data_IF_790348310038
#
_entry.id   IF_790348310038
#
_cell.length_a   1.000
_cell.length_b   1.000
_cell.length_c   1.000
_cell.angle_alpha   90.00
_cell.angle_beta   90.00
_cell.angle_gamma   90.00
#
_symmetry.space_group_name_H-M   'P 1'
#
loop_
_entity.id
_entity.type
_entity.pdbx_description
1 polymer ?
#
# COMPACT_ATOMS: atom_id res chain seq x y z
N UNK A 1 -5.31 11.38 63.74
CA UNK A 1 -5.96 12.34 63.25
C UNK A 1 -4.92 13.09 62.50
N UNK A 2 -3.99 13.06 61.43
CA UNK A 2 -3.35 14.13 60.70
C UNK A 2 -4.29 15.07 60.02
N UNK A 3 -3.86 16.47 60.13
CA UNK A 3 -4.48 17.32 59.33
C UNK A 3 -4.25 17.51 57.61
N UNK A 4 -5.41 16.92 57.13
CA UNK A 4 -5.08 17.56 55.18
C UNK A 4 -4.42 18.88 55.11
N UNK A 5 -3.50 18.90 54.13
CA UNK A 5 -3.18 19.99 53.69
C UNK A 5 -4.11 20.53 52.21
N UNK A 6 -4.31 21.78 52.58
CA UNK A 6 -6.01 22.57 51.62
C UNK A 6 -5.45 22.90 50.16
N UNK A 7 -6.13 22.39 49.59
CA UNK A 7 -5.81 22.36 48.13
C UNK A 7 -5.44 24.28 47.31
N UNK A 8 -5.45 24.76 48.30
CA UNK A 8 -5.31 26.64 48.11
C UNK A 8 -3.65 26.57 48.40
N UNK A 9 -3.42 25.79 49.57
CA UNK A 9 -1.61 25.96 49.55
C UNK A 9 -0.85 25.30 48.84
N UNK A 10 -1.12 24.27 48.28
CA UNK A 10 -0.55 23.38 47.29
C UNK A 10 0.31 24.62 45.75
N UNK A 11 -1.22 25.57 45.36
CA UNK A 11 -0.98 26.41 44.66
C UNK A 11 -0.35 27.62 44.44
N UNK A 12 -0.15 28.30 45.67
CA UNK A 12 0.79 29.40 46.57
C UNK A 12 2.00 28.91 46.09
N UNK A 13 2.96 27.64 46.24
CA UNK A 13 3.84 27.28 46.20
C UNK A 13 4.12 26.95 44.94
N UNK A 14 3.77 26.75 43.76
CA UNK A 14 3.89 26.17 42.85
C UNK A 14 4.31 27.67 41.22
N UNK A 15 3.90 28.97 42.09
CA UNK A 15 4.06 30.18 41.28
C UNK A 15 5.70 30.77 41.85
N UNK A 16 6.15 30.22 42.51
CA UNK A 16 7.55 31.16 43.23
C UNK A 16 8.74 30.25 42.58
N UNK A 17 8.82 29.74 41.44
CA UNK A 17 10.21 28.87 41.04
C UNK A 17 10.12 29.66 39.55
N UNK A 18 9.18 29.97 38.65
CA UNK A 18 9.25 30.17 37.16
C UNK A 18 9.97 32.14 37.08
N UNK A 19 11.29 32.35 37.48
CA UNK A 19 11.54 33.73 37.26
C UNK A 19 13.23 33.32 37.17
N UNK A 20 13.76 32.36 35.85
CA UNK A 20 15.25 32.02 35.41
C UNK A 20 14.91 32.37 33.96
N UNK A 21 16.07 33.47 33.52
CA UNK A 21 16.26 34.22 32.29
C UNK A 21 15.89 33.36 31.37
N UNK A 22 15.27 33.28 30.34
CA UNK A 22 15.54 32.24 28.95
C UNK A 22 16.79 32.63 28.61
N UNK A 23 17.50 31.81 28.37
CA UNK A 23 18.77 32.02 27.09
C UNK A 23 18.39 31.37 25.67
N UNK A 24 18.09 32.28 25.21
CA UNK A 24 17.56 32.17 23.92
C UNK A 24 19.20 32.10 23.49
N UNK A 25 19.17 30.22 22.91
CA UNK A 25 20.41 29.86 22.09
C UNK A 25 19.65 30.10 20.61
N UNK A 26 20.63 30.93 19.97
CA UNK A 26 20.29 30.96 18.64
C UNK A 26 19.86 29.57 17.57
N UNK A 27 18.70 29.46 17.02
CA UNK A 27 18.88 28.27 16.56
C UNK A 27 19.63 28.44 15.05
N UNK A 28 20.81 27.78 15.11
CA UNK A 28 21.45 27.15 14.39
C UNK A 28 20.52 26.68 12.97
N UNK A 29 20.55 27.07 11.78
CA UNK A 29 20.15 26.95 10.38
C UNK A 29 21.39 25.96 10.20
N UNK A 30 21.09 24.77 10.13
CA UNK A 30 22.15 23.84 9.46
C UNK A 30 22.51 23.19 10.21
N UNK A 31 21.81 21.91 10.46
CA UNK A 31 22.46 20.72 10.96
C UNK A 31 21.96 19.75 9.96
N UNK A 32 22.81 19.26 8.99
CA UNK A 32 22.45 17.80 8.03
C UNK A 32 22.56 16.60 9.47
N UNK A 33 21.76 16.05 9.11
CA UNK A 33 21.90 14.75 9.97
C UNK A 33 22.12 14.31 11.07
N UNK A 34 21.85 14.73 12.42
CA UNK A 34 22.21 14.15 13.05
C UNK A 34 21.62 12.52 13.21
N UNK A 35 22.71 11.72 13.51
CA UNK A 35 21.88 10.40 13.59
C UNK A 35 21.03 9.71 14.40
N UNK A 36 19.89 9.57 14.30
CA UNK A 36 18.62 9.09 14.75
C UNK A 36 19.25 7.78 15.55
N UNK A 37 19.04 8.45 17.27
CA UNK A 37 19.11 7.48 18.36
C UNK A 37 18.57 5.78 17.92
N UNK A 38 19.37 5.10 18.50
CA UNK A 38 18.72 3.09 17.88
C UNK A 38 17.37 3.16 18.77
N UNK A 39 17.24 4.02 19.64
CA UNK A 39 15.78 3.51 20.77
C UNK A 39 14.84 4.39 19.54
N UNK A 40 15.02 5.53 19.23
CA UNK A 40 14.32 6.03 17.84
C UNK A 40 13.94 5.57 17.02
N UNK A 41 14.76 4.23 16.48
CA UNK A 41 14.63 3.68 15.01
C UNK A 41 13.40 2.74 15.03
N UNK A 42 12.28 2.92 14.18
CA UNK A 42 11.28 1.16 13.87
C UNK A 42 12.25 0.29 13.03
N UNK A 43 12.27 -1.07 13.66
CA UNK A 43 12.85 -1.95 13.28
C UNK A 43 12.16 -3.15 12.47
N UNK A 44 12.52 -3.28 10.96
CA UNK A 44 11.72 -3.92 10.10
C UNK A 44 12.33 -5.10 9.89
N UNK A 45 11.11 -6.36 9.88
CA UNK A 45 11.58 -7.97 9.01
C UNK A 45 11.44 -7.76 7.81
N UNK A 46 11.59 -8.30 6.71
CA UNK A 46 11.15 -7.60 4.88
C UNK A 46 10.94 -9.57 4.38
N UNK A 47 9.43 -9.63 4.46
CA UNK A 47 8.82 -10.81 3.90
C UNK A 47 8.84 -10.44 2.05
N UNK A 48 9.21 -11.18 1.47
CA UNK A 48 9.09 -11.53 0.00
C UNK A 48 9.99 -10.33 -0.66
N UNK A 49 11.10 -10.53 -0.86
CA UNK A 49 12.50 -9.89 -1.35
C UNK A 49 12.87 -10.27 -2.56
N UNK A 50 11.62 -10.28 -3.68
CA UNK A 50 11.67 -10.74 -5.06
C UNK A 50 11.97 -9.00 -5.67
N UNK A 51 11.65 -8.99 -7.17
CA UNK A 51 12.32 -7.41 -7.96
C UNK A 51 11.67 -6.53 -6.67
N UNK A 52 10.05 -6.72 -6.60
CA UNK A 52 9.56 -4.92 -6.20
C UNK A 52 9.89 -5.04 -4.80
N UNK A 53 10.02 -6.22 -3.92
CA UNK A 53 10.13 -5.84 -2.50
C UNK A 53 12.07 -5.78 -2.63
N UNK A 54 12.56 -5.90 -3.33
CA UNK A 54 13.94 -5.09 -3.15
C UNK A 54 13.99 -4.05 -3.86
N UNK A 55 13.49 -3.84 -5.31
CA UNK A 55 14.27 -2.40 -5.93
C UNK A 55 12.88 -1.32 -5.65
N UNK A 56 11.59 -2.01 -4.80
CA UNK A 56 10.78 -0.70 -4.43
C UNK A 56 10.56 -0.75 -2.97
N UNK A 57 10.28 -1.31 -2.11
CA UNK A 57 10.24 -1.44 -0.86
C UNK A 57 11.63 -1.66 0.32
N UNK A 58 12.51 -2.32 -0.44
CA UNK A 58 13.83 -2.27 0.99
C UNK A 58 14.61 -1.22 0.29
N UNK A 59 14.62 -0.76 -1.13
CA UNK A 59 15.59 0.28 -1.26
C UNK A 59 14.93 1.56 -0.46
N UNK A 60 13.51 1.80 -0.87
CA UNK A 60 12.72 3.03 -0.29
C UNK A 60 13.16 2.98 1.59
N UNK A 61 13.25 2.29 1.95
CA UNK A 61 13.20 1.90 3.69
C UNK A 61 14.72 1.97 3.89
N UNK A 62 15.55 1.99 3.65
CA UNK A 62 17.10 1.45 3.56
C UNK A 62 17.35 3.39 3.64
N UNK A 63 16.79 4.01 3.00
CA UNK A 63 17.01 5.38 3.18
C UNK A 63 16.41 6.60 3.91
N UNK A 64 15.20 5.50 4.77
CA UNK A 64 14.62 6.40 6.23
C UNK A 64 15.67 6.06 7.21
N UNK A 65 15.75 7.30 7.49
CA UNK A 65 16.92 7.04 8.93
C UNK A 65 16.73 6.40 10.12
N UNK A 66 15.33 6.73 10.49
CA UNK A 66 14.27 6.18 11.41
C UNK A 66 13.87 4.58 11.18
N UNK A 67 14.21 4.00 10.27
CA UNK A 67 13.68 2.64 9.64
C UNK A 67 15.19 2.04 9.96
N UNK A 68 15.05 0.89 10.65
CA UNK A 68 16.43 -0.08 10.48
C UNK A 68 15.61 -1.67 10.42
N UNK A 69 16.04 -2.29 9.05
CA UNK A 69 16.24 -3.76 8.61
C UNK A 69 16.88 -4.61 9.20
N UNK A 70 16.15 -5.87 9.93
CA UNK A 70 16.78 -6.47 10.55
C UNK A 70 17.13 -8.04 10.27
N UNK A 71 15.84 -8.49 9.15
CA UNK A 71 15.95 -9.47 8.66
C UNK A 71 15.31 -9.37 7.34
N UNK A 72 15.49 -10.62 6.89
CA UNK A 72 14.93 -10.66 5.21
C UNK A 72 14.68 -11.93 5.23
N UNK A 73 13.35 -12.19 4.71
CA UNK A 73 12.98 -13.44 4.02
C UNK A 73 12.26 -13.74 2.64
N UNK A 74 12.77 -15.23 2.15
CA UNK A 74 12.14 -15.29 0.58
C UNK A 74 12.05 -16.77 0.69
N UNK A 75 11.49 -17.51 -0.06
CA UNK A 75 11.61 -19.37 -0.42
C UNK A 75 12.37 -19.16 -1.38
N UNK A 76 12.98 -18.17 -2.02
CA UNK A 76 14.25 -18.16 -3.15
C UNK A 76 15.41 -17.93 -2.29
N UNK A 77 16.42 -18.67 -2.17
CA UNK A 77 17.41 -18.29 -1.64
C UNK A 77 18.24 -17.69 -2.12
N UNK A 78 18.97 -17.47 -3.46
CA UNK A 78 19.69 -16.52 -4.12
C UNK A 78 18.53 -14.87 -3.86
N UNK A 79 17.00 -14.47 -3.90
CA UNK A 79 17.06 -13.58 -3.29
C UNK A 79 17.14 -13.13 -2.10
N UNK A 80 17.11 -13.90 -0.96
CA UNK A 80 17.16 -13.85 0.40
C UNK A 80 18.85 -13.16 0.22
N UNK A 81 19.51 -13.49 0.16
CA UNK A 81 20.80 -14.02 -0.16
C UNK A 81 21.34 -12.67 -0.70
N UNK A 82 20.42 -12.33 -2.07
CA UNK A 82 21.11 -10.61 -2.50
C UNK A 82 20.10 -10.02 -1.73
N UNK A 83 19.30 -9.42 -1.15
CA UNK A 83 18.51 -8.63 -0.23
C UNK A 83 19.39 -8.92 1.11
N UNK A 84 19.96 -9.12 1.77
CA UNK A 84 20.91 -9.56 2.97
C UNK A 84 21.84 -8.66 2.31
N UNK A 85 22.82 -8.96 1.86
CA UNK A 85 23.84 -8.00 0.75
C UNK A 85 23.50 -6.66 0.48
N UNK A 86 22.38 -6.98 0.27
CA UNK A 86 21.87 -5.23 -0.11
C UNK A 86 21.84 -4.31 1.44
N UNK A 87 21.46 -5.04 2.30
CA UNK A 87 21.38 -4.36 3.79
C UNK A 87 22.43 -4.14 4.21
N UNK A 88 23.37 -5.48 4.38
CA UNK A 88 24.60 -5.23 5.28
C UNK A 88 25.38 -4.34 4.17
N UNK A 89 25.40 -4.15 3.07
CA UNK A 89 26.31 -3.06 2.61
C UNK A 89 25.58 -1.55 2.77
N UNK A 90 24.04 -1.50 2.63
CA UNK A 90 24.03 -0.24 3.19
C UNK A 90 24.49 0.36 4.57
N UNK A 91 24.50 -0.91 5.68
CA UNK A 91 24.44 -0.26 6.68
C UNK A 91 26.43 -0.21 7.45
N UNK A 92 26.50 -0.97 6.21
CA UNK A 92 28.56 -1.26 6.48
C UNK A 92 28.75 -1.89 7.58
N UNK A 93 28.03 -3.34 7.87
CA UNK A 93 28.20 -4.52 8.40
C UNK A 93 27.76 -5.81 8.33
N UNK A 94 27.73 -6.66 9.10
CA UNK A 94 26.76 -8.20 8.66
C UNK A 94 25.48 -8.43 9.67
N UNK A 95 25.27 -7.57 10.03
CA UNK A 95 24.18 -7.68 11.09
C UNK A 95 22.73 -8.58 10.61
N UNK A 96 22.34 -8.32 9.01
CA UNK A 96 20.85 -8.63 8.60
C UNK A 96 21.17 -10.17 8.69
N UNK A 97 19.58 -10.73 9.42
CA UNK A 97 19.82 -11.92 9.46
C UNK A 97 19.29 -12.65 7.81
N UNK A 98 18.93 -13.59 7.60
CA UNK A 98 17.84 -14.49 5.98
C UNK A 98 17.26 -15.58 6.70
N UNK A 99 16.05 -15.79 6.24
CA UNK A 99 15.02 -16.90 6.87
C UNK A 99 14.01 -17.40 5.37
N UNK A 100 14.10 -18.54 5.24
CA UNK A 100 13.20 -18.86 4.28
C UNK A 100 11.41 -19.29 4.82
N UNK A 101 11.17 -18.56 6.43
CA UNK A 101 9.91 -19.42 7.01
C UNK A 101 9.64 -17.94 7.62
N UNK A 102 8.95 -17.22 7.28
CA UNK A 102 8.49 -15.71 7.53
C UNK A 102 8.09 -15.83 9.10
N UNK A 103 7.96 -16.74 9.49
CA UNK A 103 7.31 -17.05 11.05
C UNK A 103 8.87 -16.99 12.19
N UNK A 104 10.09 -17.39 11.39
CA UNK A 104 11.18 -16.81 11.88
C UNK A 104 11.03 -15.25 12.29
N UNK A 105 10.58 -14.55 11.18
CA UNK A 105 10.76 -13.15 11.67
C UNK A 105 9.44 -12.60 12.37
N UNK A 106 8.42 -13.37 12.47
CA UNK A 106 7.35 -13.06 13.19
C UNK A 106 7.68 -13.42 14.59
N UNK A 107 8.66 -14.34 15.32
CA UNK A 107 9.09 -14.65 16.37
C UNK A 107 9.91 -13.93 17.34
N UNK A 108 11.04 -12.93 16.35
CA UNK A 108 11.65 -12.08 16.64
C UNK A 108 11.14 -11.02 17.38
N UNK A 109 11.35 -10.72 18.93
CA UNK A 109 10.88 -9.99 19.71
C UNK A 109 11.75 -8.53 19.57
N UNK A 110 12.50 -8.29 18.95
CA UNK A 110 13.50 -7.13 18.20
C UNK A 110 12.93 -6.42 17.15
N UNK A 111 11.68 -7.32 16.20
CA UNK A 111 11.42 -6.84 15.17
C UNK A 111 10.14 -6.33 15.26
N UNK A 112 9.88 -4.47 15.24
CA UNK A 112 8.68 -4.02 15.60
C UNK A 112 7.57 -4.15 13.99
N UNK A 113 8.22 -3.79 12.86
CA UNK A 113 7.26 -4.65 12.02
C UNK A 113 7.87 -5.15 10.95
N UNK A 114 6.43 -5.20 10.15
CA UNK A 114 6.88 -6.41 9.02
C UNK A 114 6.93 -5.56 7.45
N UNK A 115 7.05 -5.64 6.23
CA UNK A 115 6.75 -4.87 5.45
C UNK A 115 6.68 -6.59 4.36
N UNK A 116 5.44 -6.67 3.86
CA UNK A 116 5.33 -7.68 2.82
C UNK A 116 5.24 -7.50 1.56
N UNK A 117 5.95 -8.34 1.09
CA UNK A 117 5.90 -7.86 -1.13
C UNK A 117 5.95 -9.13 -1.68
N UNK A 118 4.99 -10.19 -0.75
CA UNK A 118 5.03 -11.53 -1.85
C UNK A 118 4.12 -11.62 -2.66
N UNK A 119 3.56 -12.78 -3.27
CA UNK A 119 1.78 -12.89 -4.53
C UNK A 119 0.67 -12.51 -3.22
N UNK A 120 -0.44 -12.33 -3.85
CA UNK A 120 -1.06 -11.81 -3.31
C UNK A 120 -1.90 -12.97 -2.16
N UNK A 121 -1.67 -14.22 -2.40
CA UNK A 121 -2.64 -14.85 -1.94
C UNK A 121 -1.57 -15.45 -0.60
N UNK A 122 -0.69 -14.54 -0.48
CA UNK A 122 -0.12 -14.24 1.02
C UNK A 122 -0.08 -13.02 1.77
N UNK A 123 -0.86 -12.26 0.97
CA UNK A 123 -0.78 -10.64 1.90
C UNK A 123 -1.73 -10.75 2.74
N UNK A 124 -3.15 -10.94 2.60
CA UNK A 124 -3.87 -11.28 4.36
C UNK A 124 -3.39 -12.48 5.30
N UNK A 125 -2.71 -13.73 4.88
CA UNK A 125 -2.61 -14.41 5.73
C UNK A 125 -1.19 -13.80 6.86
N UNK A 126 -0.06 -13.51 6.11
CA UNK A 126 0.98 -12.93 6.70
C UNK A 126 0.74 -11.67 7.52
N UNK A 127 -0.57 -10.85 7.04
CA UNK A 127 -0.48 -9.54 7.77
C UNK A 127 -1.11 -9.67 8.89
N UNK A 128 -2.43 -11.25 8.89
CA UNK A 128 -3.41 -11.08 10.03
C UNK A 128 -2.72 -11.84 11.54
N UNK A 129 -1.11 -12.88 10.60
CA UNK A 129 -0.69 -13.48 11.56
C UNK A 129 0.46 -12.49 12.27
N UNK A 130 0.63 -11.37 11.25
CA UNK A 130 2.14 -10.73 11.93
C UNK A 130 1.02 -9.57 13.08
N UNK A 131 -0.25 -9.20 12.89
CA UNK A 131 -0.66 -8.42 13.50
C UNK A 131 -1.05 -8.88 14.99
N UNK A 132 -1.33 -10.29 14.76
CA UNK A 132 -1.23 -11.08 15.81
C UNK A 132 -0.43 -11.27 16.84
N UNK A 133 1.13 -11.54 16.33
CA UNK A 133 2.42 -11.30 16.95
C UNK A 133 2.75 -9.46 17.32
N UNK A 134 1.94 -8.96 17.49
CA UNK A 134 2.38 -7.49 17.79
C UNK A 134 2.96 -6.67 16.91
N UNK A 135 3.23 -7.24 15.59
CA UNK A 135 3.94 -6.38 14.54
C UNK A 135 2.97 -5.17 13.76
N UNK A 136 3.82 -4.08 13.68
CA UNK A 136 2.91 -3.23 12.67
C UNK A 136 3.38 -3.71 11.14
N UNK A 137 2.46 -3.46 10.53
CA UNK A 137 2.20 -3.86 8.67
C UNK A 137 2.22 -3.38 8.00
N UNK A 138 3.27 -2.82 7.04
CA UNK A 138 3.34 -2.71 5.27
C UNK A 138 3.19 -3.74 4.55
N UNK A 139 1.95 -3.58 4.02
CA UNK A 139 1.44 -4.57 2.62
C UNK A 139 1.18 -4.66 1.38
N UNK A 140 1.87 -4.85 0.83
CA UNK A 140 1.66 -4.61 -0.86
C UNK A 140 -0.69 -5.34 -0.83
N UNK A 141 -0.77 -4.61 -2.21
CA UNK A 141 -1.88 -4.57 -2.71
C UNK A 141 -1.84 -5.78 -3.25
N UNK A 142 -3.30 -6.07 -3.50
CA UNK A 142 -4.63 -6.37 -3.02
C UNK A 142 -4.62 -7.03 -2.38
N UNK A 143 -6.05 -7.66 -1.34
CA UNK A 143 -6.31 -8.54 -0.68
C UNK A 143 -6.73 -9.49 -1.86
N UNK A 144 -6.66 -10.82 -1.95
CA UNK A 144 -7.23 -11.92 -2.96
C UNK A 144 -8.29 -12.27 -3.25
N UNK A 145 -9.17 -12.14 -2.05
CA UNK A 145 -10.63 -12.76 -1.75
C UNK A 145 -11.43 -11.73 -0.75
N UNK A 146 -13.01 -10.91 -1.07
CA UNK A 146 -13.66 -10.08 -0.01
C UNK A 146 -13.38 -10.62 1.29
N UNK A 147 -13.54 -11.77 1.66
CA UNK A 147 -13.72 -12.52 3.26
C UNK A 147 -12.29 -12.30 3.70
N UNK A 148 -11.18 -11.96 2.85
CA UNK A 148 -10.11 -11.95 3.56
C UNK A 148 -9.52 -10.62 3.54
N UNK A 149 -10.50 -9.64 3.20
CA UNK A 149 -9.86 -8.27 3.04
C UNK A 149 -10.92 -7.94 4.66
N UNK A 150 -12.51 -8.22 4.65
CA UNK A 150 -13.15 -8.08 5.93
C UNK A 150 -12.09 -8.96 7.26
N UNK A 151 -11.21 -9.98 7.09
CA UNK A 151 -10.54 -10.77 8.17
C UNK A 151 -9.31 -9.45 8.22
N UNK A 152 -8.87 -9.00 7.71
CA UNK A 152 -7.62 -8.30 7.52
C UNK A 152 -8.34 -7.18 8.47
N UNK A 153 -9.19 -6.07 7.79
CA UNK A 153 -9.57 -5.50 9.11
C UNK A 153 -10.17 -5.14 9.98
N UNK A 154 -11.06 -6.37 10.27
CA UNK A 154 -11.20 -6.93 12.01
C UNK A 154 -9.98 -7.57 12.51
N UNK A 155 -9.23 -7.81 12.19
CA UNK A 155 -8.02 -7.99 12.91
C UNK A 155 -7.08 -7.00 13.07
N UNK A 156 -6.45 -6.07 12.23
CA UNK A 156 -6.12 -4.39 12.93
C UNK A 156 -6.93 -3.87 13.60
N UNK A 157 -8.09 -3.85 14.11
CA UNK A 157 -9.28 -3.21 14.28
C UNK A 157 -9.26 -3.72 15.91
N UNK A 158 -8.78 -5.04 16.19
CA UNK A 158 -9.12 -5.82 17.27
C UNK A 158 -7.54 -6.01 17.96
N UNK A 159 -6.26 -6.17 17.30
CA UNK A 159 -4.79 -6.16 17.48
C UNK A 159 -4.08 -4.48 17.97
N UNK A 160 -5.02 -3.63 17.27
CA UNK A 160 -4.36 -1.66 17.55
C UNK A 160 -3.35 -1.87 16.60
N UNK A 161 -2.63 -2.60 15.78
CA UNK A 161 -1.17 -2.51 15.37
C UNK A 161 -1.90 -1.33 14.50
N UNK A 162 -0.16 -0.72 13.77
CA UNK A 162 -0.68 0.04 12.45
C UNK A 162 -0.38 -0.49 11.09
N UNK A 163 -1.25 -0.67 10.32
CA UNK A 163 -1.16 -1.47 9.19
C UNK A 163 -1.62 -0.34 8.24
N UNK A 164 -0.41 -0.31 7.18
CA UNK A 164 -0.78 0.30 5.60
C UNK A 164 -0.47 -0.42 4.96
N UNK A 165 -1.46 -0.05 3.60
CA UNK A 165 -1.34 -0.75 2.01
C UNK A 165 -0.46 -0.11 1.48
N UNK A 166 0.28 -0.83 0.40
CA UNK A 166 1.49 -0.24 -0.36
C UNK A 166 0.61 0.66 -1.65
N UNK A 167 0.05 1.62 -1.59
CA UNK A 167 -0.38 2.16 -2.63
C UNK A 167 0.21 3.60 -2.62
N UNK A 168 1.60 3.29 -3.52
CA UNK A 168 2.26 4.81 -3.68
C UNK A 168 1.32 5.96 -4.26
N UNK A 169 0.27 5.60 -5.44
CA UNK A 169 -0.10 6.57 -6.13
C UNK A 169 -0.96 7.74 -5.39
N UNK A 170 -1.42 7.34 -4.13
CA UNK A 170 -1.82 8.73 -2.94
C UNK A 170 -0.79 9.20 -2.75
N UNK A 171 0.63 9.29 -3.23
CA UNK A 171 1.49 10.01 -2.87
C UNK A 171 2.53 10.32 -4.11
N UNK A 172 1.78 9.97 -5.25
CA UNK A 172 2.27 10.32 -6.40
C UNK A 172 1.05 12.03 -6.86
N UNK A 173 2.26 12.61 -6.97
CA UNK A 173 1.62 14.04 -7.55
C UNK A 173 0.44 14.48 -8.19
N UNK A 174 0.59 13.47 -9.36
CA UNK A 174 -0.32 13.72 -10.41
C UNK A 174 -1.72 13.13 -10.39
N UNK A 175 -1.90 11.90 -9.61
CA UNK A 175 -2.90 11.45 -8.59
C UNK A 175 -3.91 11.96 -7.95
N UNK A 176 -3.08 12.57 -6.93
CA UNK A 176 -3.13 13.38 -5.86
C UNK A 176 -3.63 15.00 -6.54
N UNK A 177 -3.45 15.74 -7.27
CA UNK A 177 -3.79 16.63 -7.63
C UNK A 177 -5.08 16.20 -8.51
N UNK A 178 -5.47 15.44 -9.45
CA UNK A 178 -6.74 14.78 -9.95
C UNK A 178 -7.39 14.25 -9.30
N UNK A 179 -7.26 13.73 -7.81
CA UNK A 179 -8.25 13.69 -7.22
C UNK A 179 -8.71 15.16 -5.89
N UNK A 180 -7.72 16.08 -5.89
CA UNK A 180 -8.00 17.22 -5.62
C UNK A 180 -8.79 17.97 -6.67
N UNK A 181 -8.49 18.39 -7.37
CA UNK A 181 -9.72 19.22 -8.71
C UNK A 181 -10.70 18.34 -8.81
N UNK A 182 -11.28 16.90 -8.77
CA UNK A 182 -12.47 15.96 -9.01
C UNK A 182 -13.15 16.57 -7.63
N UNK A 183 -12.68 16.22 -5.96
CA UNK A 183 -12.92 16.46 -4.81
C UNK A 183 -13.64 18.29 -4.65
N UNK A 184 -12.73 19.31 -5.26
CA UNK A 184 -13.15 19.90 -4.87
C UNK A 184 -14.24 21.16 -5.84
N UNK A 185 -14.58 20.06 -7.03
CA UNK A 185 -15.90 20.22 -8.02
C UNK A 185 -15.14 21.29 -9.39
N UNK A 186 -13.69 21.14 -9.72
CA UNK A 186 -13.31 21.56 -10.59
C UNK A 186 -14.09 21.02 -11.72
N UNK A 187 -14.49 20.02 -12.29
CA UNK A 187 -16.04 19.58 -13.42
C UNK A 187 -16.93 19.90 -13.06
N UNK A 188 -17.51 20.71 -11.57
CA UNK A 188 -18.93 20.31 -11.59
C UNK A 188 -19.00 19.38 -11.31
N UNK A 189 -21.08 18.62 -11.53
CA UNK A 189 -20.88 17.80 -11.22
C UNK A 189 -20.72 16.34 -11.70
N UNK A 190 -20.04 15.44 -11.40
CA UNK A 190 -19.24 14.22 -11.84
C UNK A 190 -20.16 13.22 -12.64
N UNK A 191 -20.10 12.81 -13.58
CA UNK A 191 -20.97 12.11 -14.41
C UNK A 191 -20.70 10.73 -14.93
N UNK A 192 -19.12 10.63 -14.68
CA UNK A 192 -18.57 9.59 -15.49
C UNK A 192 -17.10 9.26 -15.40
N UNK A 193 -16.45 8.01 -15.00
CA UNK A 193 -15.02 7.73 -15.21
C UNK A 193 -14.61 7.07 -16.55
N UNK A 194 -13.37 7.24 -16.60
CA UNK A 194 -13.30 6.02 -17.56
C UNK A 194 -11.59 5.81 -17.27
N UNK A 195 -11.41 4.17 -16.56
CA UNK A 195 -10.02 3.88 -16.68
C UNK A 195 -9.81 2.95 -17.74
N UNK A 196 -8.50 3.23 -18.06
CA UNK A 196 -8.28 1.73 -19.09
C UNK A 196 -6.91 1.48 -18.56
N UNK A 197 -6.72 -0.14 -18.34
CA UNK A 197 -6.09 -1.08 -17.42
C UNK A 197 -5.31 -1.96 -18.65
N UNK A 198 -4.11 -2.65 -18.57
CA UNK A 198 -3.46 -3.87 -19.37
C UNK A 198 -3.95 -4.69 -19.86
N UNK A 199 -3.86 -5.25 -20.69
CA UNK A 199 -4.85 -6.59 -21.23
C UNK A 199 -3.68 -7.56 -20.08
N UNK A 200 -4.54 -8.62 -20.34
CA UNK A 200 -3.92 -9.88 -19.37
C UNK A 200 -3.08 -10.42 -20.44
N UNK A 201 -1.99 -10.75 -19.73
CA UNK A 201 -0.93 -11.90 -20.44
C UNK A 201 -1.32 -13.30 -20.45
N UNK A 202 -1.29 -13.74 -21.75
CA UNK A 202 -1.84 -15.30 -22.17
C UNK A 202 -0.61 -16.37 -22.05
N UNK A 203 -0.25 -16.82 -21.54
CA UNK A 203 0.63 -18.40 -21.18
C UNK A 203 0.39 -19.75 -21.58
N UNK A 204 0.79 -20.24 -22.34
CA UNK A 204 0.36 -21.50 -22.89
C UNK A 204 0.62 -22.41 -21.17
N UNK A 205 -0.29 -23.86 -20.94
CA UNK A 205 0.07 -24.76 -20.26
C UNK A 205 1.31 -24.85 -20.30
N UNK A 206 1.94 -25.47 -19.01
CA UNK A 206 3.71 -26.13 -18.96
C UNK A 206 3.26 -27.51 -18.36
N UNK A 207 4.35 -28.12 -19.03
CA UNK A 207 4.10 -29.57 -18.05
C UNK A 207 5.50 -29.16 -16.71
N UNK A 208 4.84 -30.20 -15.72
CA UNK A 208 5.57 -30.17 -14.85
C UNK A 208 6.92 -30.39 -14.96
N UNK A 209 7.90 -29.25 -13.64
CA UNK A 209 9.17 -29.42 -13.63
C UNK A 209 9.43 -29.69 -12.56
N UNK A 210 10.90 -30.24 -12.56
CA UNK A 210 11.65 -30.61 -10.97
C UNK A 210 11.69 -28.90 -10.51
N UNK A 211 11.83 -29.23 -9.11
CA UNK A 211 11.51 -27.45 -8.19
C UNK A 211 13.07 -27.36 -8.33
N UNK A 212 13.40 -26.27 -8.41
CA UNK A 212 14.93 -25.53 -8.46
C UNK A 212 15.47 -25.77 -7.30
N UNK A 213 16.82 -26.12 -6.72
CA UNK A 213 17.50 -26.12 -5.63
C UNK A 213 17.47 -24.77 -5.29
N UNK A 214 17.06 -24.84 -3.57
CA UNK A 214 16.91 -23.55 -3.02
C UNK A 214 15.67 -22.79 -3.36
N UNK A 215 14.49 -23.67 -4.27
CA UNK A 215 13.13 -22.75 -3.54
C UNK A 215 12.22 -23.98 -3.31
N UNK A 216 11.88 -23.01 -1.61
CA UNK A 216 10.52 -24.01 -1.40
C UNK A 216 9.52 -23.63 -2.30
N UNK A 217 9.07 -24.50 -2.52
CA UNK A 217 7.75 -24.38 -3.22
C UNK A 217 6.50 -24.63 -2.10
N UNK A 218 6.48 -25.54 -1.68
CA UNK A 218 5.67 -25.56 -0.71
C UNK A 218 5.33 -24.37 -0.23
N UNK A 219 6.15 -23.92 0.66
CA UNK A 219 5.69 -22.50 1.44
C UNK A 219 5.29 -21.10 0.05
N UNK A 220 6.03 -21.39 -0.96
CA UNK A 220 5.62 -20.30 -2.01
C UNK A 220 3.84 -20.63 -2.49
N UNK A 221 3.48 -22.09 -2.47
CA UNK A 221 2.16 -22.53 -2.50
C UNK A 221 1.24 -21.64 -1.75
N UNK A 222 2.02 -22.02 -0.11
CA UNK A 222 0.80 -21.74 0.64
C UNK A 222 -0.57 -22.19 1.34
N UNK A 223 -1.64 -20.99 1.32
CA UNK A 223 -2.59 -21.26 1.55
C UNK A 223 -3.25 -21.68 -0.02
N UNK A 224 -2.96 -21.44 -1.23
CA UNK A 224 -3.52 -21.62 -2.61
C UNK A 224 -3.54 -22.97 -2.75
N UNK A 225 -4.37 -23.90 -3.49
CA UNK A 225 -4.66 -24.94 -4.15
C UNK A 225 -3.40 -25.66 -4.65
N UNK A 226 -3.55 -26.73 -4.23
CA UNK A 226 -2.21 -28.13 -4.70
C UNK A 226 -2.19 -27.75 -6.07
N UNK A 227 -0.58 -27.54 -6.67
CA UNK A 227 -0.95 -27.27 -8.28
C UNK A 227 0.82 -27.71 -8.18
N UNK A 228 1.17 -28.51 -9.28
CA UNK A 228 2.64 -29.02 -9.46
C UNK A 228 3.10 -27.60 -10.05
N UNK A 229 4.48 -27.82 -9.76
CA UNK A 229 5.67 -26.90 -9.75
C UNK A 229 5.73 -26.31 -11.66
N UNK A 230 5.75 -25.41 -12.00
CA UNK A 230 6.13 -24.95 -13.35
C UNK A 230 6.59 -24.08 -13.19
N UNK A 231 7.79 -23.56 -14.08
CA UNK A 231 8.25 -22.33 -13.67
C UNK A 231 8.27 -20.42 -14.63
N UNK A 232 7.10 -20.98 -15.36
CA UNK A 232 6.42 -19.89 -15.86
C UNK A 232 5.56 -19.41 -14.35
N UNK A 233 4.70 -20.34 -14.13
CA UNK A 233 3.76 -20.17 -13.09
C UNK A 233 4.10 -18.97 -11.44
N UNK A 234 5.18 -19.73 -11.34
CA UNK A 234 6.11 -19.03 -10.36
C UNK A 234 7.29 -17.74 -10.46
N UNK A 235 7.30 -17.16 -11.82
CA UNK A 235 8.13 -16.48 -12.60
C UNK A 235 7.44 -14.86 -11.28
N UNK A 236 8.68 -13.53 -11.36
CA UNK A 236 7.91 -12.88 -11.38
C UNK A 236 7.08 -11.89 -11.14
N UNK A 237 6.31 -11.71 -12.67
CA UNK A 237 4.75 -11.22 -12.74
C UNK A 237 4.20 -12.15 -13.70
N UNK A 238 4.50 -13.54 -13.58
CA UNK A 238 3.65 -14.60 -14.59
C UNK A 238 2.23 -14.79 -13.50
N UNK A 239 2.82 -15.26 -12.41
CA UNK A 239 1.58 -16.08 -11.04
C UNK A 239 0.91 -14.66 -11.25
N UNK A 240 0.45 -13.38 -11.73
CA UNK A 240 -0.44 -12.83 -11.48
C UNK A 240 -1.45 -13.11 -12.55
N UNK A 241 -1.15 -13.72 -13.58
CA UNK A 241 -2.40 -14.16 -14.42
C UNK A 241 -3.02 -15.98 -14.14
N UNK A 242 -2.56 -16.13 -12.84
CA UNK A 242 -3.14 -17.31 -12.52
C UNK A 242 -4.49 -16.96 -10.94
N UNK A 243 -5.82 -17.16 -11.26
CA UNK A 243 -6.67 -17.15 -9.95
C UNK A 243 -6.46 -17.25 -9.01
N UNK A 244 -6.15 -18.47 -8.60
CA UNK A 244 -5.38 -19.39 -6.99
C UNK A 244 -4.34 -18.04 -6.78
N UNK A 245 -3.73 -17.18 -7.50
CA UNK A 245 -2.65 -17.08 -7.16
C UNK A 245 -3.32 -15.55 -6.96
N UNK A 246 -4.10 -13.88 -8.14
CA UNK A 246 -4.14 -12.64 -8.15
C UNK A 246 -5.25 -12.78 -9.31
N UNK A 247 -5.84 -11.52 -8.76
CA UNK A 247 -7.39 -11.65 -9.62
C UNK A 247 -6.99 -10.71 -10.90
N UNK A 248 -5.79 -11.21 -11.09
CA UNK A 248 -5.17 -10.70 -12.61
C UNK A 248 -4.50 -8.96 -13.02
N UNK A 249 -5.07 -8.44 -13.99
CA UNK A 249 -4.23 -7.09 -13.92
C UNK A 249 -5.50 -6.19 -13.75
N UNK A 250 -6.71 -6.68 -13.40
CA UNK A 250 -7.62 -5.87 -13.05
C UNK A 250 -7.84 -5.47 -11.72
N UNK A 251 -6.79 -6.29 -10.68
CA UNK A 251 -6.80 -6.70 -9.13
C UNK A 251 -5.42 -5.77 -9.09
N UNK A 252 -4.05 -5.72 -10.10
CA UNK A 252 -2.54 -5.52 -9.85
C UNK A 252 -2.96 -4.18 -10.36
N UNK A 253 -3.41 -3.55 -11.61
CA UNK A 253 -3.43 -1.97 -11.68
C UNK A 253 -4.61 -1.61 -11.24
N UNK A 254 -5.44 -2.26 -11.34
CA UNK A 254 -7.10 -1.65 -10.80
C UNK A 254 -6.62 -1.26 -9.46
N UNK A 255 -5.83 -1.65 -8.49
CA UNK A 255 -5.57 -1.33 -7.28
C UNK A 255 -5.32 0.48 -7.38
N UNK A 256 -4.73 0.55 -8.40
CA UNK A 256 -3.71 2.00 -8.56
C UNK A 256 -4.83 2.97 -9.18
N UNK A 257 -5.43 3.08 -10.41
CA UNK A 257 -6.32 4.01 -10.97
C UNK A 257 -7.62 3.91 -10.29
N UNK A 258 -8.60 2.71 -9.87
CA UNK A 258 -9.76 2.86 -9.12
C UNK A 258 -9.23 3.22 -7.56
N UNK A 259 -8.35 3.02 -7.25
CA UNK A 259 -8.26 3.92 -5.74
C UNK A 259 -8.19 5.63 -6.46
N UNK A 260 -7.57 5.91 -7.14
CA UNK A 260 -7.38 7.41 -7.61
C UNK A 260 -8.79 7.98 -7.69
N UNK A 261 -9.85 6.89 -8.41
CA UNK A 261 -11.29 7.11 -8.63
C UNK A 261 -12.03 7.45 -7.15
N UNK A 262 -11.78 6.37 -6.72
CA UNK A 262 -12.72 6.39 -5.08
C UNK A 262 -12.48 7.54 -4.31
N UNK A 263 -10.66 7.80 -4.01
CA UNK A 263 -10.81 8.96 -3.48
C UNK A 263 -11.00 10.38 -4.35
N UNK A 264 -11.17 10.39 -5.42
CA UNK A 264 -11.91 11.42 -6.03
C UNK A 264 -13.02 11.89 -5.85
N UNK A 265 -13.99 10.94 -5.90
CA UNK A 265 -15.37 10.57 -5.66
C UNK A 265 -15.61 10.55 -4.13
N UNK A 266 -15.07 10.76 -2.87
CA UNK A 266 -15.64 10.68 -1.73
C UNK A 266 -15.75 9.21 -1.54
N UNK A 267 -15.54 8.23 -1.71
CA UNK A 267 -16.15 6.98 -1.71
C UNK A 267 -15.11 5.95 -0.41
N UNK A 268 -15.12 6.96 0.58
CA UNK A 268 -14.21 6.21 1.86
C UNK A 268 -15.15 5.60 2.66
N UNK A 269 -16.23 5.09 2.03
CA UNK A 269 -17.61 4.51 3.17
C UNK A 269 -18.29 4.15 2.37
N UNK A 270 -18.40 3.90 1.26
CA UNK A 270 -19.14 3.12 0.04
C UNK A 270 -18.67 2.45 -1.14
N UNK A 271 -19.08 2.04 -1.94
CA UNK A 271 -18.88 1.17 -3.22
C UNK A 271 -20.07 1.33 -4.34
N UNK A 272 -19.57 0.59 -5.35
CA UNK A 272 -20.57 0.73 -6.41
C UNK A 272 -21.93 0.25 -5.87
N UNK A 273 -23.01 0.40 -6.35
CA UNK A 273 -24.20 -0.05 -6.20
C UNK A 273 -24.37 -1.16 -7.08
N UNK A 274 -24.59 -1.34 -8.25
CA UNK A 274 -24.68 -1.80 -9.16
C UNK A 274 -23.50 -2.44 -9.97
N UNK A 275 -22.68 -3.79 -10.77
CA UNK A 275 -21.88 -4.28 -11.31
C UNK A 275 -21.93 -4.88 -12.61
N UNK A 276 -21.54 -4.35 -13.66
CA UNK A 276 -21.91 -5.46 -14.66
C UNK A 276 -20.85 -5.47 -15.64
N UNK A 277 -20.43 -6.63 -16.52
CA UNK A 277 -19.34 -6.88 -17.70
C UNK A 277 -19.52 -7.89 -18.05
N UNK A 278 -18.17 -8.02 -19.12
CA UNK A 278 -18.16 -8.96 -19.97
C UNK A 278 -16.41 -9.05 -20.04
N UNK A 279 -16.01 -10.41 -19.74
CA UNK A 279 -14.04 -10.59 -19.88
C UNK A 279 -14.02 -11.63 -20.87
N UNK A 280 -12.86 -12.03 -21.71
CA UNK A 280 -12.28 -12.87 -22.32
C UNK A 280 -11.42 -13.84 -21.26
N UNK A 281 -11.79 -15.07 -21.21
CA UNK A 281 -11.10 -16.29 -20.28
C UNK A 281 -10.50 -16.92 -21.08
N UNK A 282 -8.69 -17.31 -21.07
CA UNK A 282 -8.13 -18.29 -21.99
C UNK A 282 -8.50 -19.10 -21.45
N UNK A 283 -8.55 -20.16 -22.77
CA UNK A 283 -9.26 -21.54 -22.92
C UNK A 283 -7.20 -22.76 -22.95
N UNK A 284 -7.90 -23.82 -22.33
CA UNK A 284 -6.41 -24.29 -22.14
C UNK A 284 -4.76 -23.61 -22.37
N UNK A 285 -4.93 -22.60 -21.11
CA UNK A 285 -3.78 -22.08 -20.52
C UNK A 285 -3.05 -21.99 -19.59
N UNK A 286 -2.07 -21.62 -19.18
CA UNK A 286 -1.35 -21.23 -17.66
C UNK A 286 -2.18 -20.31 -16.81
N UNK A 287 -2.53 -19.12 -17.98
CA UNK A 287 -3.42 -17.80 -17.85
C UNK A 287 -4.88 -18.50 -16.88
N UNK A 288 -5.49 -18.20 -16.27
CA UNK A 288 -7.02 -18.52 -15.96
C UNK A 288 -7.37 -16.96 -15.30
N UNK A 289 -6.83 -15.75 -15.31
CA UNK A 289 -7.54 -14.67 -15.43
C UNK A 289 -8.24 -14.22 -16.23
N UNK A 290 -8.36 -13.15 -16.44
CA UNK A 290 -9.23 -12.24 -18.08
C UNK A 290 -7.97 -12.12 -18.81
N UNK A 291 -7.97 -12.13 -19.98
CA UNK A 291 -7.11 -11.19 -20.29
C UNK A 291 -7.65 -10.00 -21.03
N UNK A 292 -9.12 -10.29 -21.52
CA UNK A 292 -9.68 -8.98 -21.71
C UNK A 292 -11.25 -7.89 -20.74
N UNK A 293 -11.39 -7.36 -20.62
CA UNK A 293 -12.13 -7.14 -19.98
C UNK A 293 -12.93 -5.43 -20.25
N UNK A 294 -14.72 -5.83 -20.10
CA UNK A 294 -15.02 -4.16 -20.02
C UNK A 294 -16.20 -4.36 -19.04
N UNK A 295 -15.89 -3.72 -17.67
CA UNK A 295 -16.86 -3.65 -16.40
C UNK A 295 -17.85 -2.55 -16.34
N UNK A 296 -18.61 -2.34 -15.98
CA UNK A 296 -19.69 -0.76 -15.44
C UNK A 296 -19.99 -0.99 -14.02
N UNK A 297 -19.69 0.10 -13.66
CA UNK A 297 -19.57 0.38 -11.75
C UNK A 297 -20.92 1.33 -11.32
N UNK A 298 -22.34 1.33 -11.07
CA UNK A 298 -23.03 2.36 -10.99
C UNK A 298 -22.47 2.55 -9.58
N UNK A 299 -21.73 4.19 -9.01
CA UNK A 299 -21.68 4.76 -8.05
C UNK A 299 -22.90 5.50 -7.75
N UNK A 300 -23.21 5.83 -6.41
CA UNK A 300 -24.21 7.17 -5.81
C UNK A 300 -24.29 8.15 -6.68
N UNK A 301 -25.22 9.07 -6.90
CA UNK A 301 -25.33 9.68 -7.53
C UNK A 301 -24.93 10.06 -8.79
N UNK A 302 -25.72 8.92 -9.66
CA UNK A 302 -25.36 8.24 -10.71
C UNK A 302 -24.11 8.59 -11.81
N UNK A 303 -22.83 8.16 -10.49
CA UNK A 303 -22.09 8.42 -11.39
C UNK A 303 -21.32 7.01 -12.00
N UNK A 304 -21.39 6.89 -13.48
CA UNK A 304 -20.72 5.82 -13.84
C UNK A 304 -19.14 5.71 -14.10
N UNK A 305 -18.83 4.64 -13.64
CA UNK A 305 -17.18 4.35 -13.74
C UNK A 305 -16.91 2.80 -14.73
N UNK A 306 -16.50 3.10 -15.93
CA UNK A 306 -16.16 2.21 -17.14
C UNK A 306 -14.62 2.02 -16.62
N UNK A 307 -14.80 0.18 -16.61
CA UNK A 307 -13.27 0.10 -16.40
C UNK A 307 -12.99 -1.00 -17.67
N UNK A 308 -11.78 -0.79 -18.56
CA UNK A 308 -11.55 -1.87 -19.58
C UNK A 308 -10.56 -2.14 -19.83
N UNK A 309 -9.99 -3.10 -20.58
CA UNK A 309 -8.39 -3.60 -21.20
C UNK A 309 -7.82 -2.46 -21.88
N UNK A 310 -7.19 -2.67 -22.07
CA UNK A 310 -6.37 -1.66 -23.92
C UNK A 310 -5.29 -1.23 -23.40
N UNK A 311 -4.74 -0.56 -22.52
CA UNK A 311 -3.53 0.97 -22.12
C UNK A 311 -3.63 1.13 -20.69
N UNK A 312 -3.06 2.17 -20.32
CA UNK A 312 -3.15 2.37 -18.59
C UNK A 312 -3.80 3.84 -18.78
N UNK A 313 -4.58 4.79 -18.27
CA UNK A 313 -5.18 6.11 -17.96
C UNK A 313 -6.01 5.89 -17.16
N UNK A 314 -6.58 7.42 -16.99
CA UNK A 314 -7.51 7.93 -16.41
C UNK A 314 -8.83 9.00 -16.71
N UNK A 315 -9.93 8.76 -17.10
CA UNK A 315 -10.35 10.18 -17.33
C UNK A 315 -11.23 10.47 -16.28
N UNK A 316 -11.83 11.61 -16.08
CA UNK A 316 -13.13 12.00 -15.45
C UNK A 316 -13.79 12.82 -16.37
N UNK A 317 -15.26 12.68 -15.82
CA UNK A 317 -16.34 13.47 -16.75
C UNK A 317 -17.33 14.05 -15.92
N UNK A 318 -17.17 15.90 -16.18
CA UNK A 318 -18.28 16.25 -14.88
C UNK A 318 -19.09 17.65 -16.37
N UNK A 319 -20.26 17.92 -16.01
CA UNK A 319 -20.94 18.71 -16.16
C UNK A 319 -20.14 19.89 -16.94
N UNK A 320 -18.91 20.48 -16.39
CA UNK A 320 -17.98 21.81 -16.76
C UNK A 320 -16.82 21.54 -17.38
N UNK A 321 -16.30 20.04 -17.79
CA UNK A 321 -15.55 19.73 -18.22
C UNK A 321 -15.20 18.35 -17.81
N UNK A 322 -13.54 18.00 -18.70
CA UNK A 322 -13.07 16.52 -18.39
C UNK A 322 -11.71 16.98 -17.83
N UNK A 323 -10.67 16.01 -17.29
CA UNK A 323 -9.73 16.20 -17.10
C UNK A 323 -8.98 14.47 -16.86
N UNK A 324 -8.06 14.45 -17.39
CA UNK A 324 -7.25 12.89 -17.72
C UNK A 324 -6.17 12.88 -17.31
N UNK A 325 -5.51 11.77 -16.77
CA UNK A 325 -4.11 11.45 -17.58
C UNK A 325 -4.09 10.28 -18.82
N UNK A 326 -3.86 10.72 -19.75
CA UNK A 326 -3.93 9.60 -20.91
C UNK A 326 -3.26 8.29 -20.92
N UNK A 327 -1.76 8.52 -20.00
CA UNK A 327 -1.48 7.04 -19.91
C UNK A 327 -0.60 7.02 -18.02
N UNK A 328 -0.34 6.12 -17.52
CA UNK A 328 0.16 5.79 -16.64
C UNK A 328 0.88 7.10 -16.40
N UNK A 329 1.02 7.77 -15.07
CA UNK A 329 1.65 9.13 -14.59
C UNK A 329 2.43 9.55 -15.65
N UNK A 330 1.64 10.54 -17.08
CA UNK A 330 1.36 11.31 -17.76
C UNK A 330 1.08 12.24 -17.36
N UNK A 331 1.49 13.31 -17.71
CA UNK A 331 0.95 14.94 -17.12
C UNK A 331 -0.43 15.25 -17.59
N UNK A 332 -1.19 15.91 -16.75
CA UNK A 332 -2.63 15.88 -17.13
C UNK A 332 -2.78 16.48 -18.16
N UNK A 333 -4.32 16.09 -18.69
CA UNK A 333 -4.83 17.20 -19.50
C UNK A 333 -6.18 17.29 -19.15
N UNK A 334 -6.55 18.81 -19.43
CA UNK A 334 -8.34 18.91 -19.25
C UNK A 334 -9.00 19.58 -20.65
N UNK A 335 -10.16 19.65 -20.89
CA UNK A 335 -11.35 20.30 -21.63
C UNK A 335 -11.09 22.02 -21.30
N UNK A 336 -10.48 22.11 -20.49
CA UNK A 336 -10.07 23.88 -20.31
C UNK A 336 -9.07 23.96 -19.44
N UNK A 337 -7.85 24.55 -20.07
CA UNK A 337 -6.35 25.16 -19.03
C UNK A 337 -6.98 25.30 -17.66
N UNK A 338 -8.03 26.26 -17.61
CA UNK A 338 -8.76 26.50 -16.22
C UNK A 338 -8.95 25.56 -15.47
N UNK A 339 -9.40 24.45 -15.48
CA UNK A 339 -9.31 23.44 -14.64
C UNK A 339 -7.93 22.65 -14.23
N UNK A 340 -6.90 22.88 -15.17
CA UNK A 340 -5.73 22.53 -14.06
C UNK A 340 -4.93 23.51 -13.30
N UNK A 341 -5.82 24.74 -13.70
CA UNK A 341 -5.10 26.28 -12.93
C UNK A 341 -5.53 26.21 -11.45
N UNK A 342 -7.26 25.92 -11.14
CA UNK A 342 -7.86 26.11 -10.47
C UNK A 342 -6.96 25.43 -8.68
N UNK A 343 -7.40 26.44 -8.01
CA UNK A 343 -6.70 26.66 -6.65
C UNK A 343 -7.71 26.76 -5.83
N UNK A 344 -7.05 26.02 -4.65
CA UNK A 344 -8.41 26.16 -3.18
C UNK A 344 -7.66 26.57 -2.37
N UNK A 345 -8.38 27.42 -1.24
CA UNK A 345 -8.18 27.90 0.03
C UNK A 345 -7.58 27.03 0.98
N UNK A 346 -6.92 26.35 1.81
CA UNK A 346 -6.31 25.08 2.73
C UNK A 346 -6.97 25.27 3.81
N UNK A 347 -8.48 25.89 3.81
CA UNK A 347 -9.65 25.63 4.41
C UNK A 347 -10.63 25.39 3.93
N UNK A 348 -10.61 25.69 2.55
CA UNK A 348 -11.62 24.63 2.00
C UNK A 348 -11.21 23.42 1.23
N UNK A 349 -10.20 23.02 1.13
CA UNK A 349 -9.68 22.47 0.61
C UNK A 349 -9.89 20.83 0.79
N UNK A 350 -11.03 20.03 0.32
CA UNK A 350 -11.30 18.71 0.73
C UNK A 350 -10.09 17.56 0.65
N UNK A 351 -9.34 18.03 0.22
CA UNK A 351 -7.83 16.87 0.06
C UNK A 351 -7.14 17.09 1.23
N UNK A 352 -6.50 15.53 1.66
CA UNK A 352 -5.59 15.84 2.41
C UNK A 352 -3.96 16.07 2.13
N UNK A 353 -3.45 16.84 2.80
CA UNK A 353 -1.79 16.83 2.16
C UNK A 353 -0.79 15.78 1.60
N UNK A 354 -0.68 16.08 0.24
CA UNK A 354 0.30 14.95 -0.11
C UNK A 354 1.51 14.17 0.69
N UNK A 355 1.48 13.09 1.05
CA UNK A 355 2.05 12.29 1.98
C UNK A 355 3.57 12.62 1.21
N UNK A 356 5.01 12.81 1.96
CA UNK A 356 6.23 12.57 1.08
C UNK A 356 6.48 11.32 0.27
N UNK A 357 5.85 9.89 0.76
CA UNK A 357 6.16 8.92 0.48
C UNK A 357 4.93 7.82 1.05
N UNK A 358 4.75 6.68 0.49
CA UNK A 358 4.18 5.74 1.68
C UNK A 358 4.92 4.82 2.40
N UNK A 359 6.25 4.93 2.03
CA UNK A 359 7.16 4.34 3.15
C UNK A 359 7.56 4.98 4.38
N UNK A 360 7.69 6.36 4.16
CA UNK A 360 7.64 6.80 5.03
C UNK A 360 5.88 7.28 5.93
N UNK A 361 5.20 7.20 5.06
CA UNK A 361 3.96 7.72 6.08
C UNK A 361 3.79 6.07 6.77
N UNK A 362 4.08 5.28 6.40
CA UNK A 362 4.39 3.80 7.20
C UNK A 362 4.70 4.31 8.62
N UNK A 363 6.28 4.95 8.77
CA UNK A 363 7.00 5.03 9.67
C UNK A 363 6.60 6.29 10.65
N UNK A 364 5.98 6.99 9.87
CA UNK A 364 5.21 8.08 10.74
C UNK A 364 4.10 7.59 11.33
N UNK A 365 3.50 6.69 10.71
CA UNK A 365 2.03 6.06 11.58
C UNK A 365 2.63 5.37 12.71
N UNK A 366 3.40 4.44 12.19
CA UNK A 366 4.23 3.59 13.55
C UNK A 366 4.51 4.26 14.88
N UNK A 367 5.27 5.70 14.45
CA UNK A 367 5.25 6.51 15.40
C UNK A 367 4.29 7.53 15.74
N UNK A 368 3.31 7.29 16.09
CA UNK A 368 2.08 8.21 15.95
C UNK A 368 1.70 9.59 15.83
N UNK A 369 2.40 9.69 14.37
CA UNK A 369 2.37 11.20 14.32
C UNK A 369 1.07 11.68 13.02
N UNK A 370 1.06 10.49 12.16
CA UNK A 370 0.31 10.52 11.32
C UNK A 370 -1.07 9.11 11.53
N UNK A 371 -2.22 9.27 10.84
CA UNK A 371 -2.64 7.78 10.45
C UNK A 371 -2.55 7.54 9.05
N UNK A 372 -1.85 6.43 9.03
CA UNK A 372 -1.53 5.97 7.71
C UNK A 372 -2.55 5.83 6.75
N UNK A 373 -2.25 6.69 5.22
CA UNK A 373 -3.04 6.97 4.19
C UNK A 373 -3.76 6.25 3.80
N UNK A 374 -3.11 4.75 3.65
CA UNK A 374 -3.86 3.75 3.16
C UNK A 374 -4.47 2.48 4.22
N UNK A 375 -5.66 3.02 4.58
CA UNK A 375 -5.75 1.56 5.81
C UNK A 375 -6.94 0.49 5.62
N UNK A 376 -6.50 -0.64 6.24
CA UNK A 376 -7.54 -1.98 6.07
C UNK A 376 -8.95 -1.61 5.71
N UNK A 377 -9.56 -0.94 5.88
CA UNK A 377 -10.73 -0.43 5.51
C UNK A 377 -10.69 -0.41 3.90
N UNK A 378 -9.68 0.99 3.32
CA UNK A 378 -9.72 1.16 1.79
C UNK A 378 -9.07 0.48 1.06
N UNK A 379 -8.07 -0.92 1.50
CA UNK A 379 -7.86 -1.80 0.37
C UNK A 379 -8.61 -3.18 0.37
N UNK A 380 -9.64 -3.21 1.78
CA UNK A 380 -10.63 -3.83 1.39
C UNK A 380 -11.97 -3.47 0.42
N UNK A 381 -12.29 -2.18 0.83
CA UNK A 381 -13.19 -1.33 0.19
C UNK A 381 -13.00 -1.52 -1.54
N UNK A 382 -11.68 -1.11 -1.70
CA UNK A 382 -10.88 -1.53 -3.41
C UNK A 382 -10.86 -2.83 -3.91
N UNK A 383 -10.55 -3.55 -3.09
CA UNK A 383 -10.22 -5.18 -3.66
C UNK A 383 -11.62 -5.66 -3.97
N UNK A 384 -12.62 -5.06 -2.54
CA UNK A 384 -13.74 -5.90 -2.71
C UNK A 384 -14.75 -5.44 -4.13
N UNK A 385 -14.62 -3.76 -4.85
CA UNK A 385 -14.78 -3.45 -6.14
C UNK A 385 -14.64 -4.00 -6.93
N UNK A 386 -12.90 -4.16 -7.19
CA UNK A 386 -12.57 -5.21 -8.06
C UNK A 386 -12.84 -6.80 -8.35
N UNK A 387 -12.74 -7.25 -6.90
CA UNK A 387 -12.81 -8.89 -7.14
C UNK A 387 -14.54 -9.05 -7.57
N UNK A 388 -15.20 -7.80 -7.19
CA UNK A 388 -17.01 -8.08 -7.85
C UNK A 388 -17.27 -7.61 -9.82
N UNK A 389 -16.04 -7.19 -9.99
CA UNK A 389 -15.87 -6.80 -11.72
C UNK A 389 -15.75 -7.78 -12.33
#
# INVERSE_FOLDING_TARGET
MSPGIKRREFLKSAVAALSLPALVAPIASGQEGAAVSPSNRITLGFIGVGGHGTGWNLDAFLKIPEARVLAVCDVYRDRREKARAMVDSAYGNSDCTDCTDFRDILAQPDIDAVVISTPDHWHVLMSVMAARAGKHVFCEKPTLTVEEGQVLRDTIARTGVVYQGGIEDRSVEIYHRMAELVRNGALGKLNRILIVLPEGEVFPKEDEAPIPEGFDYDLWLGPAPYSPYTPTKTGQQEWRNVFDYSGGKLTDWGAHLMDTAQVAMFQEHGGPTEIDGQGTFPENAMTTTASEYKIYYQYPGAVEMIVKSGGTGIRFEGTDGWLESPAWRKPLNASNPEILEAVFAPEENKMWPIPPTEHQSFIDGVKGRVTPYYTPEDIHRLSTAMHLG
#
